data_IF_946238933402
#
_entry.id   IF_946238933402
#
_cell.length_a   1.000
_cell.length_b   1.000
_cell.length_c   1.000
_cell.angle_alpha   90.00
_cell.angle_beta   90.00
_cell.angle_gamma   90.00
#
_symmetry.space_group_name_H-M   'P 1'
#
loop_
_entity.id
_entity.type
_entity.pdbx_description
1 polymer ?
#
# COMPACT_ATOMS: atom_id res chain seq x y z
N UNK A 1 16.15 33.98 -40.04
CA UNK A 1 15.09 32.28 -39.40
C UNK A 1 15.69 31.36 -39.29
N UNK A 2 15.77 31.91 -37.52
CA UNK A 2 16.37 30.67 -36.36
C UNK A 2 15.37 29.88 -36.05
N UNK A 3 16.08 28.58 -36.92
CA UNK A 3 14.51 27.18 -36.45
C UNK A 3 14.96 26.50 -34.93
N UNK A 4 14.82 27.09 -34.04
CA UNK A 4 15.42 26.60 -32.83
C UNK A 4 14.68 25.57 -32.66
N UNK A 5 15.23 23.91 -31.47
CA UNK A 5 14.17 23.01 -31.70
C UNK A 5 13.60 22.88 -30.87
N UNK A 6 12.30 22.57 -31.57
CA UNK A 6 10.69 21.45 -30.93
C UNK A 6 11.48 20.92 -29.85
N UNK A 7 11.71 21.25 -28.88
CA UNK A 7 11.82 20.63 -27.87
C UNK A 7 10.11 19.95 -27.15
N UNK A 8 10.22 19.04 -28.35
CA UNK A 8 8.64 17.99 -27.87
C UNK A 8 8.41 17.65 -26.48
N UNK A 9 7.89 18.23 -25.71
CA UNK A 9 6.96 17.99 -24.50
C UNK A 9 5.62 17.25 -25.13
N UNK A 10 6.19 15.65 -24.95
CA UNK A 10 5.37 14.66 -25.77
C UNK A 10 4.03 14.94 -25.07
N UNK A 11 2.81 15.15 -25.66
CA UNK A 11 1.95 15.23 -25.02
C UNK A 11 1.21 14.54 -24.21
N UNK A 12 1.19 14.75 -23.06
CA UNK A 12 0.43 13.33 -22.13
C UNK A 12 -0.41 12.49 -23.02
N UNK A 13 -0.84 11.05 -22.69
CA UNK A 13 -2.01 10.95 -23.72
C UNK A 13 -3.61 10.89 -23.14
N UNK A 14 -4.28 11.46 -23.96
CA UNK A 14 -5.88 11.42 -23.24
C UNK A 14 -6.35 9.96 -23.11
N UNK A 15 -6.87 9.67 -22.35
CA UNK A 15 -7.54 8.59 -21.88
C UNK A 15 -8.25 7.89 -23.11
N UNK A 16 -8.48 6.58 -23.33
CA UNK A 16 -8.85 5.62 -24.87
C UNK A 16 -10.01 6.52 -25.06
N UNK A 17 -9.88 7.06 -26.17
CA UNK A 17 -11.15 8.12 -26.70
C UNK A 17 -12.16 6.64 -27.44
N UNK A 18 -13.34 7.34 -27.00
CA UNK A 18 -14.37 6.16 -27.24
C UNK A 18 -15.56 7.06 -28.19
N UNK A 19 -16.43 6.32 -29.40
CA UNK A 19 -17.38 6.67 -29.50
C UNK A 19 -18.41 5.86 -28.98
N UNK A 20 -19.86 6.74 -29.84
CA UNK A 20 -20.09 7.59 -29.33
C UNK A 20 -19.02 8.63 -27.91
N UNK A 21 -18.68 10.22 -28.57
CA UNK A 21 -18.29 10.52 -27.47
C UNK A 21 -19.19 10.88 -26.27
N UNK A 22 -18.31 11.41 -25.26
CA UNK A 22 -18.28 10.93 -23.76
C UNK A 22 -19.57 12.39 -23.89
N UNK A 23 -20.55 12.51 -23.19
CA UNK A 23 -21.65 13.63 -23.54
C UNK A 23 -21.72 14.46 -22.20
N UNK A 24 -21.00 14.25 -21.20
CA UNK A 24 -21.12 15.04 -19.99
C UNK A 24 -19.98 15.32 -19.52
N UNK A 25 -20.03 16.70 -18.75
CA UNK A 25 -18.19 17.50 -18.90
C UNK A 25 -17.75 18.00 -17.16
N UNK A 26 -17.26 17.65 -16.16
CA UNK A 26 -17.31 18.39 -15.28
C UNK A 26 -16.34 19.31 -15.23
N UNK A 27 -16.24 20.69 -14.71
CA UNK A 27 -14.66 21.68 -15.10
C UNK A 27 -14.57 21.79 -13.76
N UNK A 28 -13.09 21.83 -13.20
CA UNK A 28 -12.21 21.59 -12.02
C UNK A 28 -11.54 22.92 -11.69
N UNK A 29 -11.71 23.48 -10.71
CA UNK A 29 -10.68 25.10 -10.31
C UNK A 29 -9.79 24.48 -9.29
N UNK A 30 -8.54 24.66 -9.42
CA UNK A 30 -7.16 24.68 -8.86
C UNK A 30 -6.82 25.66 -8.53
N UNK A 31 -6.00 25.96 -7.35
CA UNK A 31 -5.14 27.12 -7.16
C UNK A 31 -3.66 27.17 -8.47
N UNK A 32 -2.58 27.67 -7.97
CA UNK A 32 -1.56 27.37 -8.51
C UNK A 32 -0.96 25.92 -8.38
N UNK A 33 -0.94 25.80 -6.70
CA UNK A 33 0.04 24.74 -6.16
C UNK A 33 -0.85 23.15 -6.04
N UNK A 34 -2.36 23.47 -6.33
CA UNK A 34 -2.64 22.38 -6.33
C UNK A 34 -3.27 21.86 -7.76
N UNK A 35 -3.01 23.14 -8.92
CA UNK A 35 -2.46 22.23 -10.49
C UNK A 35 -1.36 21.53 -10.83
N UNK A 36 -0.06 22.45 -9.83
CA UNK A 36 0.80 21.77 -10.18
C UNK A 36 1.17 20.65 -9.37
N UNK A 37 0.65 20.20 -8.23
CA UNK A 37 0.65 18.52 -8.03
C UNK A 37 -0.13 17.69 -8.97
N UNK A 38 -1.29 18.45 -9.12
CA UNK A 38 -2.20 17.34 -10.52
C UNK A 38 -1.19 17.38 -11.59
N UNK A 39 -0.51 18.14 -12.00
CA UNK A 39 0.14 17.83 -13.36
C UNK A 39 1.41 17.16 -13.06
N UNK A 40 2.03 17.26 -12.12
CA UNK A 40 2.83 16.36 -11.60
C UNK A 40 2.61 14.87 -11.71
N UNK A 41 1.56 14.24 -10.59
CA UNK A 41 0.54 13.06 -10.90
C UNK A 41 0.61 12.67 -12.38
N UNK A 42 -0.05 13.34 -13.13
CA UNK A 42 -0.73 13.31 -14.49
C UNK A 42 0.63 12.74 -15.27
N UNK A 43 1.92 13.31 -14.98
CA UNK A 43 2.89 13.35 -15.73
C UNK A 43 3.40 11.78 -15.73
N UNK A 44 3.48 11.52 -14.32
CA UNK A 44 3.83 10.31 -13.56
C UNK A 44 2.74 9.26 -14.55
N UNK A 45 1.98 9.42 -14.63
CA UNK A 45 1.01 8.53 -14.75
C UNK A 45 0.78 8.54 -16.74
N UNK A 46 1.93 9.28 -17.30
CA UNK A 46 1.91 9.43 -18.98
C UNK A 46 0.08 9.92 -19.35
N UNK A 47 -0.26 10.74 -18.76
CA UNK A 47 -1.45 11.27 -19.15
C UNK A 47 -1.89 12.94 -18.67
N UNK A 48 -2.77 13.66 -19.53
CA UNK A 48 -3.06 15.19 -19.78
C UNK A 48 -3.70 14.96 -17.89
N UNK A 49 -3.89 16.56 -17.34
CA UNK A 49 -4.25 17.02 -15.86
C UNK A 49 -5.76 16.35 -16.61
N UNK A 50 -6.39 17.28 -17.14
CA UNK A 50 -7.77 16.11 -17.11
C UNK A 50 -7.98 14.66 -17.39
N UNK A 51 -6.90 14.23 -18.02
CA UNK A 51 -7.44 12.61 -18.27
C UNK A 51 -6.60 11.86 -17.17
N UNK A 52 -5.85 12.67 -16.09
CA UNK A 52 -5.66 11.85 -14.93
C UNK A 52 -6.57 12.13 -14.40
N UNK A 53 -7.38 13.71 -13.60
CA UNK A 53 -8.24 14.28 -12.64
C UNK A 53 -9.43 12.92 -13.12
N UNK A 54 -10.07 13.06 -14.27
CA UNK A 54 -11.24 12.04 -14.02
C UNK A 54 -10.76 10.53 -14.65
N UNK A 55 -10.01 9.86 -14.35
CA UNK A 55 -9.23 8.80 -14.05
C UNK A 55 -9.48 7.92 -12.89
N UNK A 56 -8.86 9.19 -11.62
CA UNK A 56 -8.75 8.71 -10.55
C UNK A 56 -10.27 9.64 -9.67
N UNK A 57 -10.94 10.00 -10.71
CA UNK A 57 -12.37 10.50 -9.79
C UNK A 57 -13.44 9.40 -10.53
N UNK A 58 -12.81 8.73 -11.51
CA UNK A 58 -13.78 7.37 -11.90
C UNK A 58 -13.43 6.31 -11.13
N UNK A 59 -12.33 5.89 -10.61
CA UNK A 59 -11.95 4.84 -9.88
C UNK A 59 -12.22 4.91 -8.40
N UNK A 60 -12.20 6.45 -7.80
CA UNK A 60 -12.67 6.66 -6.33
C UNK A 60 -14.50 5.96 -6.71
N UNK A 61 -14.83 6.93 -7.57
CA UNK A 61 -16.69 6.65 -7.94
C UNK A 61 -16.94 5.02 -7.40
N UNK A 62 -15.91 4.10 -8.15
CA UNK A 62 -16.21 3.31 -8.08
C UNK A 62 -15.78 2.12 -7.63
N UNK A 63 -15.06 2.78 -6.32
CA UNK A 63 -14.35 2.08 -5.55
C UNK A 63 -12.94 1.21 -6.13
N UNK A 64 -12.64 1.20 -6.76
CA UNK A 64 -11.18 0.86 -7.68
C UNK A 64 -9.85 1.96 -7.58
N UNK A 65 -10.22 3.16 -7.37
CA UNK A 65 -8.88 3.89 -7.23
C UNK A 65 -7.62 3.59 -6.59
N UNK A 66 -7.60 2.49 -5.67
CA UNK A 66 -6.92 1.36 -4.66
C UNK A 66 -5.70 1.01 -5.80
N UNK A 67 -6.62 0.41 -6.62
CA UNK A 67 -5.59 -0.47 -8.13
C UNK A 67 -4.61 0.40 -8.84
N UNK A 68 -4.75 1.88 -8.92
CA UNK A 68 -4.38 2.31 -9.52
C UNK A 68 -2.86 3.37 -9.70
N UNK A 69 -2.79 3.95 -8.36
CA UNK A 69 -2.24 5.20 -7.99
C UNK A 69 -1.23 4.59 -6.61
N UNK A 70 0.01 5.68 -6.53
CA UNK A 70 0.52 5.70 -4.97
C UNK A 70 -0.24 6.20 -4.37
N UNK A 71 0.08 5.65 -2.98
CA UNK A 71 -0.67 6.22 -2.16
C UNK A 71 0.26 7.68 -2.12
N UNK A 72 -1.18 8.61 -1.78
CA UNK A 72 -0.36 10.20 -1.31
C UNK A 72 0.86 9.62 -0.36
N UNK A 73 1.91 10.53 -0.63
CA UNK A 73 3.51 10.41 0.31
C UNK A 73 3.59 9.54 0.84
N UNK A 74 3.77 7.76 0.31
CA UNK A 74 4.49 6.81 0.15
C UNK A 74 4.85 6.18 -1.34
N UNK A 75 6.18 6.02 -1.56
CA UNK A 75 6.68 5.52 -2.13
C UNK A 75 6.51 4.16 -2.65
N UNK A 76 4.86 3.30 -2.04
CA UNK A 76 4.43 2.07 -2.13
C UNK A 76 3.20 2.09 -2.78
N UNK A 77 2.85 1.63 -3.77
CA UNK A 77 1.50 1.04 -4.45
C UNK A 77 1.13 0.31 -3.36
N UNK A 78 -0.48 0.62 -3.21
CA UNK A 78 -1.42 -0.24 -2.59
C UNK A 78 -1.45 -2.06 -2.86
N UNK A 79 -0.99 -2.35 -3.84
CA UNK A 79 -0.73 -3.65 -4.09
C UNK A 79 0.34 -4.31 -3.42
N UNK A 80 1.81 -3.42 -2.99
CA UNK A 80 2.88 -3.84 -2.28
C UNK A 80 2.21 -3.36 -1.21
N UNK A 81 1.36 -2.46 -0.60
CA UNK A 81 0.79 -2.56 0.68
C UNK A 81 -0.33 -3.98 1.00
N UNK A 82 -0.45 -4.12 0.12
CA UNK A 82 -1.62 -5.59 0.38
C UNK A 82 -0.85 -6.96 0.29
N UNK A 83 0.67 -7.06 -0.48
CA UNK A 83 0.98 -7.80 -0.13
C UNK A 83 1.34 -8.12 1.17
N UNK A 84 2.27 -7.04 1.86
CA UNK A 84 3.09 -6.74 3.23
C UNK A 84 1.81 -6.97 4.26
N UNK A 85 0.87 -6.71 4.07
CA UNK A 85 -0.40 -7.03 4.96
C UNK A 85 -1.05 -8.28 5.19
N UNK A 86 -0.56 -9.52 3.94
CA UNK A 86 -1.02 -10.88 3.75
C UNK A 86 -0.01 -11.74 4.54
N UNK A 87 1.55 -11.12 3.96
CA UNK A 87 2.41 -11.43 4.37
C UNK A 87 2.70 -11.28 6.00
N UNK A 88 2.39 -10.22 6.79
CA UNK A 88 2.34 -9.72 8.11
C UNK A 88 1.13 -10.85 9.01
N UNK A 89 -0.16 -10.99 8.29
CA UNK A 89 -1.20 -11.88 8.74
C UNK A 89 -0.33 -13.23 8.49
N UNK A 90 0.52 -13.46 7.38
CA UNK A 90 0.98 -14.79 7.71
C UNK A 90 1.82 -15.21 8.80
N UNK A 91 3.07 -14.49 9.53
CA UNK A 91 3.43 -14.26 10.15
C UNK A 91 2.98 -14.49 11.28
N UNK A 92 1.77 -13.93 11.57
CA UNK A 92 1.04 -13.87 13.13
C UNK A 92 0.14 -15.17 13.42
N UNK A 93 -0.36 -16.07 12.20
CA UNK A 93 -0.63 -16.89 12.35
C UNK A 93 0.28 -17.88 12.88
N UNK A 94 1.03 -18.17 12.30
CA UNK A 94 2.68 -19.05 12.66
C UNK A 94 2.82 -18.53 13.62
N UNK A 95 3.27 -17.77 14.09
CA UNK A 95 3.47 -17.30 15.70
C UNK A 95 2.74 -17.98 16.80
N UNK A 96 1.32 -17.44 16.31
CA UNK A 96 0.38 -17.83 17.29
C UNK A 96 0.22 -19.72 17.22
N UNK A 97 0.26 -20.46 16.27
CA UNK A 97 0.52 -21.99 16.30
C UNK A 97 1.65 -22.22 17.09
N UNK A 98 2.86 -21.43 16.94
CA UNK A 98 4.28 -21.93 17.13
C UNK A 98 3.55 -22.08 19.13
N UNK A 99 3.19 -20.80 19.18
CA UNK A 99 2.99 -20.16 20.93
C UNK A 99 1.66 -21.50 21.19
N UNK A 100 0.73 -21.92 20.75
CA UNK A 100 -0.09 -22.80 21.08
C UNK A 100 0.59 -24.56 21.41
N UNK A 101 1.69 -24.64 20.18
CA UNK A 101 2.54 -25.92 20.32
C UNK A 101 3.43 -25.82 21.62
N UNK A 102 4.34 -24.83 22.19
CA UNK A 102 4.86 -24.62 22.89
C UNK A 102 3.95 -24.55 24.38
N UNK A 103 2.71 -24.19 24.33
CA UNK A 103 1.59 -24.33 25.66
C UNK A 103 1.32 -25.85 25.78
N UNK A 104 1.11 -26.29 25.06
CA UNK A 104 0.64 -27.88 24.89
C UNK A 104 1.83 -28.62 25.31
N UNK A 105 3.06 -28.14 25.01
CA UNK A 105 3.94 -28.79 25.25
C UNK A 105 4.53 -29.10 27.15
N UNK A 106 4.26 -27.51 27.57
CA UNK A 106 4.59 -26.77 28.83
C UNK A 106 3.06 -27.81 29.58
N UNK A 107 2.19 -27.93 28.99
CA UNK A 107 1.08 -28.90 30.16
C UNK A 107 1.17 -30.09 30.01
N UNK A 108 1.79 -30.57 28.90
CA UNK A 108 2.42 -32.19 28.78
C UNK A 108 3.34 -32.42 30.09
N UNK A 109 4.16 -31.33 30.29
CA UNK A 109 5.38 -31.26 31.26
C UNK A 109 4.66 -31.22 32.62
N UNK A 110 4.01 -30.30 32.33
CA UNK A 110 3.32 -29.96 34.04
C UNK A 110 2.73 -31.24 34.39
N UNK A 111 2.17 -32.04 33.78
CA UNK A 111 1.63 -33.20 33.59
C UNK A 111 2.58 -34.31 34.30
N UNK A 112 3.98 -34.38 34.04
CA UNK A 112 4.93 -35.44 34.25
C UNK A 112 5.88 -34.95 34.59
N UNK A 113 5.80 -33.66 36.00
CA UNK A 113 6.03 -32.95 36.55
C UNK A 113 7.62 -32.15 36.88
N UNK A 114 8.14 -32.59 35.43
CA UNK A 114 9.51 -32.09 34.65
C UNK A 114 9.67 -30.85 33.93
N UNK A 115 9.93 -30.01 33.86
CA UNK A 115 10.41 -28.83 32.87
C UNK A 115 11.72 -28.99 31.99
N UNK A 116 11.99 -29.21 31.09
CA UNK A 116 13.37 -29.14 30.27
C UNK A 116 13.61 -27.64 30.53
N UNK A 117 14.71 -27.57 30.20
CA UNK A 117 15.19 -26.32 30.61
C UNK A 117 15.62 -25.27 29.47
N UNK A 118 15.45 -25.53 28.20
CA UNK A 118 15.29 -25.37 26.97
C UNK A 118 13.64 -24.49 26.77
N UNK A 119 12.92 -24.98 27.81
CA UNK A 119 11.47 -24.56 26.88
C UNK A 119 11.27 -22.82 27.79
N UNK A 120 11.56 -22.49 29.24
CA UNK A 120 11.61 -21.02 29.67
C UNK A 120 12.01 -20.19 28.36
N UNK A 121 13.88 -20.65 27.76
CA UNK A 121 14.22 -20.03 26.51
C UNK A 121 13.20 -19.52 24.97
N UNK A 122 12.91 -21.05 24.80
CA UNK A 122 11.68 -21.18 23.96
C UNK A 122 10.62 -19.79 23.79
N UNK A 123 9.66 -20.20 25.16
CA UNK A 123 8.74 -19.26 25.32
C UNK A 123 9.24 -17.35 25.24
N UNK A 124 10.54 -17.42 25.81
CA UNK A 124 10.80 -16.18 25.63
C UNK A 124 11.43 -15.55 24.13
N UNK A 125 11.96 -16.32 23.59
CA UNK A 125 12.03 -16.09 21.87
C UNK A 125 11.06 -16.17 21.15
N UNK A 126 9.56 -16.66 21.56
CA UNK A 126 8.66 -16.44 20.83
C UNK A 126 7.92 -15.09 21.18
N UNK A 127 8.31 -15.11 22.32
CA UNK A 127 7.25 -13.36 22.90
C UNK A 127 8.22 -12.39 22.41
N UNK A 128 9.60 -12.74 22.48
CA UNK A 128 10.45 -10.99 21.91
C UNK A 128 9.91 -11.47 20.15
N UNK A 129 9.73 -12.30 19.80
CA UNK A 129 9.13 -12.01 17.65
C UNK A 129 8.17 -11.24 17.99
N UNK A 130 7.27 -12.24 18.92
CA UNK A 130 5.86 -11.43 18.65
C UNK A 130 5.91 -9.65 19.09
N UNK A 131 6.44 -9.70 19.97
CA UNK A 131 6.72 -8.11 19.60
C UNK A 131 7.42 -7.32 19.15
N UNK A 132 8.61 -7.50 18.40
CA UNK A 132 9.01 -6.91 17.13
C UNK A 132 8.05 -7.25 15.99
N UNK A 133 7.48 -8.34 15.51
CA UNK A 133 6.09 -8.07 15.10
C UNK A 133 5.29 -7.17 15.36
N UNK A 134 4.86 -6.44 15.92
CA UNK A 134 3.47 -6.07 16.90
C UNK A 134 4.42 -4.34 16.56
N UNK A 135 5.99 -4.35 16.78
CA UNK A 135 6.55 -2.77 16.76
C UNK A 135 6.56 -2.47 14.96
N UNK A 136 6.23 -3.55 14.35
CA UNK A 136 6.35 -3.18 12.86
C UNK A 136 4.87 -2.80 12.64
N UNK A 137 4.15 -3.70 12.95
CA UNK A 137 2.46 -3.34 12.71
C UNK A 137 2.31 -1.67 13.02
N UNK A 138 3.18 -1.44 14.39
CA UNK A 138 2.69 0.04 14.91
C UNK A 138 3.48 0.96 13.61
N UNK A 139 4.49 0.57 12.93
CA UNK A 139 5.30 1.56 12.22
C UNK A 139 4.44 1.09 11.17
N UNK A 140 3.70 0.44 10.61
CA UNK A 140 2.97 0.72 9.35
C UNK A 140 1.88 1.67 10.22
N UNK A 141 0.99 1.30 10.82
CA UNK A 141 -0.06 2.06 11.23
C UNK A 141 0.91 3.43 11.13
N UNK A 142 1.14 4.07 12.20
CA UNK A 142 2.04 5.45 11.81
C UNK A 142 2.11 5.76 10.66
N UNK A 143 2.68 4.98 9.63
CA UNK A 143 2.85 5.72 8.46
C UNK A 143 1.75 6.01 7.40
N UNK A 144 0.35 4.91 7.48
CA UNK A 144 -0.81 5.01 7.31
C UNK A 144 -1.75 6.29 7.76
N UNK A 145 -0.91 6.80 8.91
CA UNK A 145 -1.58 8.17 9.37
C UNK A 145 -1.27 9.49 8.90
#
# INVERSE_FOLDING_TARGET
MDTGPDDGMSRGSDRRHRFPGRKSRINLRFDMDEHHEVASAAIRAGLTPSGFCADVSLAAARGTAHAAHPVAGLDVTWAELAGLQRDLFAARTAATELGAALGQTADAINTVDQAPPWLGDAVNHAELTLDRIDSVVDRIDQRLR
#
